data_IF_703575100235
#
_entry.id   IF_703575100235
#
_cell.length_a   1.000
_cell.length_b   1.000
_cell.length_c   1.000
_cell.angle_alpha   90.00
_cell.angle_beta   90.00
_cell.angle_gamma   90.00
#
_symmetry.space_group_name_H-M   'P 1'
#
loop_
_entity.id
_entity.type
_entity.pdbx_description
1 polymer ?
#
# COMPACT_ATOMS: atom_id res chain seq x y z
N UNK A 1 -3.59 86.41 -7.75
CA UNK A 1 -4.41 86.23 -5.63
C UNK A 1 -4.18 85.11 -6.25
N UNK A 2 -4.06 83.86 -5.46
CA UNK A 2 -4.36 82.72 -4.53
C UNK A 2 -4.72 81.89 -5.71
N UNK A 3 -4.18 80.60 -5.89
CA UNK A 3 -3.93 79.34 -5.10
C UNK A 3 -4.94 77.73 -5.63
N UNK A 4 -4.61 76.95 -5.74
CA UNK A 4 -4.97 75.55 -4.88
C UNK A 4 -5.40 74.61 -6.52
N UNK A 5 -4.83 73.88 -7.05
CA UNK A 5 -4.37 73.06 -7.03
C UNK A 5 -5.43 71.57 -6.98
N UNK A 6 -5.29 71.13 -7.92
CA UNK A 6 -6.08 69.55 -8.01
C UNK A 6 -5.77 68.35 -9.10
N UNK A 7 -4.60 67.97 -8.34
CA UNK A 7 -4.49 66.46 -10.01
C UNK A 7 -5.63 65.49 -9.36
N UNK A 8 -6.26 64.95 -9.87
CA UNK A 8 -7.12 63.92 -9.90
C UNK A 8 -6.89 62.83 -10.66
N UNK A 9 -6.16 61.46 -9.83
CA UNK A 9 -5.58 60.40 -10.47
C UNK A 9 -6.67 59.47 -10.87
N UNK A 10 -6.38 59.27 -12.64
CA UNK A 10 -7.09 57.67 -12.54
C UNK A 10 -6.72 56.67 -11.91
N UNK A 11 -7.17 55.66 -12.10
CA UNK A 11 -6.70 54.43 -12.91
C UNK A 11 -7.96 53.59 -13.56
N UNK A 12 -7.57 53.28 -15.07
CA UNK A 12 -8.09 52.27 -15.65
C UNK A 12 -8.25 51.00 -15.05
N UNK A 13 -9.59 50.48 -14.77
CA UNK A 13 -9.63 49.08 -14.32
C UNK A 13 -9.43 48.09 -15.66
N UNK A 14 -8.60 47.18 -15.39
CA UNK A 14 -7.86 46.56 -16.10
C UNK A 14 -8.62 45.13 -16.37
N UNK A 15 -8.95 44.57 -17.51
CA UNK A 15 -9.61 43.28 -17.56
C UNK A 15 -8.84 42.45 -17.26
N UNK A 16 -8.35 41.49 -16.36
CA UNK A 16 -7.52 40.02 -15.74
C UNK A 16 -8.54 39.08 -16.02
N UNK A 17 -8.79 38.33 -17.06
CA UNK A 17 -9.09 36.77 -17.35
C UNK A 17 -7.91 36.17 -17.41
N UNK A 18 -7.83 34.98 -16.09
CA UNK A 18 -7.21 34.29 -15.94
C UNK A 18 -7.32 32.65 -15.26
N UNK A 19 -8.42 31.92 -15.68
CA UNK A 19 -8.47 30.51 -15.27
C UNK A 19 -7.26 29.91 -15.02
N UNK A 20 -6.97 29.56 -13.70
CA UNK A 20 -6.38 28.67 -13.40
C UNK A 20 -6.76 27.88 -11.94
N UNK A 21 -7.49 27.11 -12.72
CA UNK A 21 -7.90 25.52 -12.11
C UNK A 21 -6.24 24.96 -12.71
N UNK A 22 -5.29 24.79 -11.47
CA UNK A 22 -4.14 24.52 -11.59
C UNK A 22 -4.16 23.00 -11.31
N UNK A 23 -2.98 22.01 -11.67
CA UNK A 23 -3.38 20.76 -11.32
C UNK A 23 -2.83 20.36 -10.01
N UNK A 24 -3.46 19.87 -9.52
CA UNK A 24 -3.00 19.82 -7.91
C UNK A 24 -1.78 18.83 -7.82
N UNK A 25 -0.86 19.38 -7.57
CA UNK A 25 0.26 19.41 -7.84
C UNK A 25 0.84 17.97 -6.75
N UNK A 26 0.58 17.07 -7.04
CA UNK A 26 1.38 15.53 -6.49
C UNK A 26 3.13 16.11 -5.68
N UNK A 27 2.84 16.44 -4.34
CA UNK A 27 3.77 16.56 -3.90
C UNK A 27 4.85 15.58 -4.17
N UNK A 28 6.58 16.00 -4.34
CA UNK A 28 8.09 15.21 -4.35
C UNK A 28 7.80 14.18 -3.20
N UNK A 29 7.39 14.77 -2.02
CA UNK A 29 7.18 13.71 -0.91
C UNK A 29 6.10 12.63 -0.78
N UNK A 30 5.24 12.60 -1.43
CA UNK A 30 3.92 11.92 -1.73
C UNK A 30 4.54 10.26 -2.51
N UNK A 31 5.59 10.84 -3.79
CA UNK A 31 6.29 9.57 -4.58
C UNK A 31 6.91 8.81 -3.87
N UNK A 32 7.92 9.67 -2.55
CA UNK A 32 8.71 9.07 -1.88
C UNK A 32 8.09 7.85 -0.51
N UNK A 33 6.39 8.41 -0.01
CA UNK A 33 6.53 7.54 0.89
C UNK A 33 5.64 6.29 0.05
N UNK A 34 4.57 6.86 -0.55
CA UNK A 34 3.82 5.87 -1.40
C UNK A 34 5.25 4.29 -1.97
N UNK A 35 6.46 4.61 -2.70
CA UNK A 35 7.68 3.88 -2.90
C UNK A 35 8.49 3.42 -1.57
N UNK A 36 8.25 3.65 -0.48
CA UNK A 36 8.78 3.46 0.87
C UNK A 36 7.74 2.40 1.26
N UNK A 37 5.86 2.88 1.04
CA UNK A 37 5.27 1.77 1.19
C UNK A 37 4.90 0.23 0.38
N UNK A 38 4.88 0.57 -1.03
CA UNK A 38 5.37 -0.79 -1.95
C UNK A 38 6.89 -1.44 -1.72
N UNK A 39 7.97 -0.94 -1.30
CA UNK A 39 8.78 -1.99 -0.55
C UNK A 39 8.67 -2.71 0.58
N UNK A 40 7.87 -2.29 1.30
CA UNK A 40 7.62 -2.62 2.88
C UNK A 40 6.26 -4.01 2.54
N UNK A 41 5.61 -3.53 1.78
CA UNK A 41 4.47 -4.71 0.99
C UNK A 41 5.42 -5.83 0.62
N UNK A 42 5.89 -5.54 -0.48
CA UNK A 42 6.73 -6.08 -1.04
C UNK A 42 7.54 -7.43 0.09
N UNK A 43 8.53 -6.63 0.67
CA UNK A 43 9.06 -7.40 1.75
C UNK A 43 8.36 -8.42 3.19
N UNK A 44 7.37 -7.76 2.65
CA UNK A 44 6.41 -8.61 3.99
C UNK A 44 5.80 -9.75 3.38
N UNK A 45 5.52 -9.63 2.04
CA UNK A 45 4.98 -10.94 0.92
C UNK A 45 5.98 -12.04 0.59
N UNK A 46 6.89 -11.38 0.79
CA UNK A 46 8.18 -12.25 0.21
C UNK A 46 8.66 -13.04 1.34
N UNK A 47 8.50 -12.31 2.61
CA UNK A 47 8.59 -13.30 3.67
C UNK A 47 7.64 -13.92 4.50
N UNK A 48 6.45 -13.86 3.80
CA UNK A 48 4.92 -14.60 4.38
C UNK A 48 5.20 -15.95 3.31
N UNK A 49 5.51 -15.67 2.08
CA UNK A 49 5.67 -16.90 1.45
C UNK A 49 6.92 -17.61 1.16
N UNK A 50 7.83 -17.35 1.84
CA UNK A 50 9.04 -18.27 2.52
C UNK A 50 8.53 -18.58 3.38
N UNK A 51 7.69 -18.54 4.16
CA UNK A 51 7.27 -19.24 5.74
C UNK A 51 6.43 -20.27 5.24
N UNK A 52 5.28 -20.18 4.23
CA UNK A 52 4.48 -20.65 3.51
C UNK A 52 5.21 -21.89 2.87
N UNK A 53 6.22 -21.56 1.95
CA UNK A 53 7.03 -22.85 1.15
C UNK A 53 8.01 -23.51 2.56
N UNK A 54 8.33 -23.07 3.50
CA UNK A 54 9.16 -23.97 4.37
C UNK A 54 8.21 -24.77 5.49
N UNK A 55 6.73 -24.49 5.65
CA UNK A 55 6.19 -25.06 6.45
C UNK A 55 5.55 -26.40 5.77
N UNK A 56 5.49 -26.04 4.41
CA UNK A 56 4.92 -27.04 3.28
C UNK A 56 6.00 -27.92 3.35
N UNK A 57 6.84 -27.50 3.27
CA UNK A 57 8.29 -28.68 2.74
C UNK A 57 8.55 -29.53 4.06
N UNK A 58 7.91 -29.05 5.13
CA UNK A 58 7.96 -29.68 6.85
C UNK A 58 6.64 -30.31 6.75
N UNK A 59 5.45 -29.87 6.35
CA UNK A 59 4.20 -31.03 6.61
C UNK A 59 4.40 -32.05 5.54
N UNK A 60 4.86 -31.52 3.93
CA UNK A 60 4.86 -32.74 3.04
C UNK A 60 5.72 -34.03 3.78
N UNK A 61 7.26 -33.05 3.46
CA UNK A 61 8.06 -34.92 4.29
C UNK A 61 7.51 -35.45 6.04
N UNK A 62 6.44 -34.95 6.53
CA UNK A 62 5.53 -35.89 7.45
C UNK A 62 4.91 -36.60 7.17
N UNK A 63 3.71 -35.45 5.95
CA UNK A 63 2.74 -37.00 4.97
C UNK A 63 3.52 -38.10 4.58
N UNK A 64 4.95 -37.57 3.79
CA UNK A 64 5.36 -38.47 3.21
C UNK A 64 5.95 -39.83 3.97
N UNK A 65 6.53 -39.40 5.18
CA UNK A 65 7.00 -40.59 6.33
C UNK A 65 5.56 -40.67 7.04
N UNK A 66 4.66 -40.33 7.33
CA UNK A 66 3.45 -41.18 7.76
C UNK A 66 2.31 -41.81 6.59
N UNK A 67 3.02 -41.85 5.75
CA UNK A 67 2.52 -42.78 4.50
C UNK A 67 3.45 -43.90 4.45
N UNK A 68 4.45 -43.92 4.57
CA UNK A 68 5.80 -44.54 4.06
C UNK A 68 5.15 -45.90 5.39
N UNK A 69 5.24 -45.29 6.69
CA UNK A 69 4.70 -45.83 7.83
C UNK A 69 3.47 -46.40 8.16
N UNK A 70 2.53 -46.78 6.98
CA UNK A 70 1.24 -47.15 6.93
C UNK A 70 0.15 -45.91 7.86
N UNK A 71 0.48 -45.24 7.59
CA UNK A 71 -0.21 -44.37 8.32
C UNK A 71 -1.28 -42.77 7.29
N UNK A 72 -1.88 -43.58 6.70
CA UNK A 72 -2.62 -42.39 5.49
C UNK A 72 -3.23 -41.68 6.01
N UNK A 73 -4.40 -42.08 7.40
CA UNK A 73 -5.43 -41.12 7.53
C UNK A 73 -3.93 -39.57 8.55
N UNK A 74 -3.38 -40.06 8.92
CA UNK A 74 -2.44 -38.72 9.47
C UNK A 74 -1.63 -38.23 8.40
N UNK A 75 -1.28 -38.47 7.12
CA UNK A 75 -0.75 -38.03 6.15
C UNK A 75 -1.69 -36.88 5.81
N UNK A 76 -3.26 -37.48 4.92
CA UNK A 76 -4.19 -36.50 5.21
C UNK A 76 -4.18 -35.70 6.30
N UNK A 77 -4.43 -35.95 7.55
CA UNK A 77 -4.33 -34.80 8.39
C UNK A 77 -3.47 -33.88 8.73
N UNK A 78 -2.32 -34.35 7.85
CA UNK A 78 -1.25 -32.94 7.66
C UNK A 78 -1.10 -32.37 6.35
N UNK A 79 -1.76 -32.65 4.94
CA UNK A 79 -2.12 -32.18 4.29
C UNK A 79 -3.32 -30.80 4.40
N UNK A 80 -4.47 -31.49 5.06
CA UNK A 80 -5.41 -30.87 5.74
C UNK A 80 -4.85 -29.42 6.79
N UNK A 81 -3.93 -29.62 7.35
CA UNK A 81 -2.96 -28.40 8.10
C UNK A 81 -2.63 -27.35 7.48
N UNK A 82 -1.90 -28.43 6.27
CA UNK A 82 -0.97 -27.33 5.42
C UNK A 82 -2.07 -26.64 4.46
N UNK A 83 -2.97 -26.42 4.31
CA UNK A 83 -4.17 -26.07 3.45
C UNK A 83 -4.55 -24.53 4.78
N UNK A 84 -4.73 -25.03 5.75
CA UNK A 84 -5.36 -24.52 6.71
C UNK A 84 -4.19 -23.41 7.01
N UNK A 85 -3.45 -23.70 7.01
CA UNK A 85 -2.26 -22.60 7.46
C UNK A 85 -1.92 -22.03 6.32
N UNK A 86 -1.72 -22.32 5.17
CA UNK A 86 -2.28 -21.10 3.57
C UNK A 86 -2.67 -20.03 3.67
N UNK A 87 -4.25 -20.82 3.79
CA UNK A 87 -5.28 -19.64 4.20
C UNK A 87 -5.08 -18.90 5.16
N UNK A 88 -4.50 -19.17 6.57
CA UNK A 88 -4.28 -18.02 7.39
C UNK A 88 -2.91 -16.64 6.59
N UNK A 89 -2.06 -17.71 6.28
CA UNK A 89 -0.58 -16.49 5.68
C UNK A 89 -1.47 -15.44 4.18
N UNK A 90 -2.37 -16.40 3.40
CA UNK A 90 -2.82 -15.33 2.52
C UNK A 90 -3.82 -14.25 3.69
N UNK A 91 -4.96 -14.54 4.31
CA UNK A 91 -5.63 -13.84 4.91
C UNK A 91 -4.44 -12.48 5.62
N UNK A 92 -3.23 -13.12 5.95
CA UNK A 92 -2.50 -12.12 6.86
C UNK A 92 -1.83 -11.70 6.14
N UNK A 93 -1.55 -11.87 4.43
CA UNK A 93 -1.13 -11.28 3.08
C UNK A 93 -1.89 -10.15 3.27
N UNK A 94 -3.08 -10.03 2.53
CA UNK A 94 -4.73 -9.48 2.76
C UNK A 94 -4.77 -8.55 3.51
N UNK A 95 -4.19 -8.36 4.62
CA UNK A 95 -4.29 -7.72 5.71
C UNK A 95 -3.27 -6.41 6.04
N UNK A 96 -2.16 -7.20 5.75
CA UNK A 96 -0.97 -6.10 5.37
C UNK A 96 -1.10 -5.52 4.53
N UNK A 97 -2.10 -6.04 3.17
CA UNK A 97 -2.17 -4.70 2.04
C UNK A 97 -3.25 -3.73 2.10
N UNK A 98 -3.88 -4.46 2.79
CA UNK A 98 -4.92 -3.21 2.81
C UNK A 98 -4.40 -2.32 4.20
N UNK A 99 -4.06 -2.85 4.67
CA UNK A 99 -3.09 -2.09 6.26
C UNK A 99 -1.87 -0.74 5.25
N UNK A 100 -1.21 -1.21 4.32
CA UNK A 100 -0.41 -0.13 3.33
C UNK A 100 -1.59 0.65 2.57
N UNK A 101 -2.13 -0.13 1.81
CA UNK A 101 -3.31 1.14 1.03
C UNK A 101 -3.75 2.17 1.92
N UNK A 102 -4.39 1.43 3.06
CA UNK A 102 -5.32 2.37 3.94
C UNK A 102 -4.18 4.02 4.11
N UNK A 103 -3.15 3.26 4.58
CA UNK A 103 -1.64 4.14 4.89
C UNK A 103 -1.33 5.47 3.67
N UNK A 104 -1.23 4.56 2.57
CA UNK A 104 -1.13 5.40 0.83
C UNK A 104 -1.97 6.50 1.37
N UNK A 105 -3.59 6.00 1.15
CA UNK A 105 -4.78 6.90 1.10
C UNK A 105 -4.47 7.84 2.02
N UNK A 106 -4.19 7.70 3.26
CA UNK A 106 -3.93 8.62 4.10
C UNK A 106 -3.45 9.99 4.01
N UNK A 107 -2.21 9.31 3.31
CA UNK A 107 -1.12 10.09 2.58
C UNK A 107 -1.42 11.34 1.36
N UNK A 108 -1.84 9.98 0.31
CA UNK A 108 -2.93 11.48 -0.65
C UNK A 108 -3.84 12.46 -0.16
N UNK A 109 -4.66 12.03 1.15
CA UNK A 109 -5.60 13.12 1.12
C UNK A 109 -5.17 14.65 2.00
N UNK A 110 -3.61 14.43 2.36
CA UNK A 110 -2.87 15.17 3.10
C UNK A 110 -2.00 16.04 2.14
N UNK A 111 -1.98 15.61 1.09
CA UNK A 111 -0.70 16.48 0.14
C UNK A 111 -1.23 16.26 -1.40
#
# INVERSE_FOLDING_TARGET
MKKMTGKTLLPLSALSLLLAAGPALAHPDGDRVEQGLDRRGDRIEERLDRRGDRIDRRLDRRADLAEANGHPVRAERLDLRGDRIDHRLDRRGEHVDRRLDRRGSRYDRRH
#
